data_IF_224589574677
#
_entry.id   IF_224589574677
#
_cell.length_a   1.000
_cell.length_b   1.000
_cell.length_c   1.000
_cell.angle_alpha   90.00
_cell.angle_beta   90.00
_cell.angle_gamma   90.00
#
_symmetry.space_group_name_H-M   'P 1'
#
loop_
_entity.id
_entity.type
_entity.pdbx_description
1 polymer ?
#
# COMPACT_ATOMS: atom_id res chain seq x y z
N UNK A 1 3.52 -2.87 13.31
CA UNK A 1 2.82 -1.27 12.35
C UNK A 1 3.70 -0.53 11.55
N UNK A 2 2.83 -1.54 10.39
CA UNK A 2 2.53 -0.96 9.08
C UNK A 2 1.54 -0.97 8.41
N UNK A 3 0.86 -0.40 8.43
CA UNK A 3 -0.22 0.46 7.41
C UNK A 3 -0.28 1.94 7.24
N UNK A 4 0.16 2.03 5.93
CA UNK A 4 -0.06 3.33 5.56
C UNK A 4 -1.24 3.50 4.08
N UNK A 5 -2.45 2.55 4.27
CA UNK A 5 -2.95 2.26 3.12
C UNK A 5 -4.03 1.79 3.71
N UNK A 6 -5.44 2.34 3.29
CA UNK A 6 -6.52 2.07 3.52
C UNK A 6 -6.82 0.54 3.06
N UNK A 7 -7.50 -0.72 3.74
CA UNK A 7 -7.48 -1.80 2.90
C UNK A 7 -8.95 -1.38 2.06
N UNK A 8 -8.43 -1.82 0.70
CA UNK A 8 -9.72 -1.88 -0.09
C UNK A 8 -11.27 -2.11 -0.09
N UNK A 9 -12.24 -2.21 0.01
CA UNK A 9 -13.29 -3.06 0.40
C UNK A 9 -13.60 -4.14 -0.31
N UNK A 10 -13.63 -4.20 -1.91
CA UNK A 10 -13.33 -5.25 -2.48
C UNK A 10 -12.25 -6.35 -2.14
N UNK A 11 -11.42 -6.09 -1.24
CA UNK A 11 -10.73 -7.69 -0.57
C UNK A 11 -11.69 -8.34 0.36
N UNK A 12 -12.47 -7.18 1.33
CA UNK A 12 -13.19 -8.01 2.00
C UNK A 12 -14.64 -8.63 1.84
N UNK A 13 -14.73 -8.20 0.16
CA UNK A 13 -16.45 -8.92 -0.13
C UNK A 13 -16.18 -10.08 -0.24
N UNK A 14 -16.65 -11.10 -0.02
CA UNK A 14 -16.60 -12.33 -0.27
C UNK A 14 -17.48 -12.83 -2.14
N UNK A 15 -18.12 -12.08 -2.78
CA UNK A 15 -18.73 -11.86 -3.80
C UNK A 15 -17.68 -11.44 -4.62
N UNK A 16 -16.79 -10.54 -4.25
CA UNK A 16 -15.53 -10.11 -4.79
C UNK A 16 -14.92 -10.95 -5.74
N UNK A 17 -14.21 -10.84 -7.08
CA UNK A 17 -12.83 -11.69 -7.48
C UNK A 17 -11.56 -11.02 -6.61
N UNK A 18 -11.73 -10.07 -5.96
CA UNK A 18 -10.24 -9.48 -5.04
C UNK A 18 -10.66 -9.97 -3.85
N UNK A 19 -11.24 -10.67 -3.38
CA UNK A 19 -11.65 -11.35 -2.17
C UNK A 19 -10.74 -12.04 -1.85
N UNK A 20 -9.62 -11.61 -0.63
CA UNK A 20 -8.63 -11.87 -0.19
C UNK A 20 -8.44 -13.54 0.20
N UNK A 21 -9.64 -14.26 0.72
CA UNK A 21 -9.55 -15.44 1.66
C UNK A 21 -9.22 -15.43 2.83
N UNK A 22 -8.71 -14.34 3.27
CA UNK A 22 -8.01 -14.21 4.56
C UNK A 22 -6.67 -14.30 4.88
N UNK A 23 -5.58 -14.36 3.60
CA UNK A 23 -3.94 -14.42 2.70
C UNK A 23 -3.71 -13.23 3.90
N UNK A 24 -2.75 -13.37 4.49
CA UNK A 24 -2.34 -12.02 5.13
C UNK A 24 -1.14 -11.56 4.36
N UNK A 25 -0.55 -11.90 2.96
CA UNK A 25 0.35 -12.05 2.63
C UNK A 25 0.01 -11.33 0.89
N UNK A 26 0.50 -10.51 -0.03
CA UNK A 26 -0.29 -10.65 -0.88
C UNK A 26 0.21 -11.75 -2.30
N UNK A 27 1.41 -11.93 -1.73
CA UNK A 27 2.19 -12.71 -3.36
C UNK A 27 1.59 -14.55 -3.34
N UNK A 28 0.48 -14.67 -2.60
CA UNK A 28 -0.35 -15.93 -2.76
C UNK A 28 -1.65 -15.19 -2.86
N UNK A 29 -2.20 -13.93 -2.94
CA UNK A 29 -3.04 -13.39 -3.65
C UNK A 29 -3.37 -13.43 -4.54
N UNK A 30 -4.76 -13.45 -5.34
CA UNK A 30 -5.35 -13.43 -6.80
C UNK A 30 -4.65 -11.90 -7.59
N UNK A 31 -4.56 -11.92 -8.71
CA UNK A 31 -3.78 -10.61 -9.59
C UNK A 31 -4.94 -9.17 -9.33
N UNK A 32 -6.55 -9.70 -9.37
CA UNK A 32 -7.12 -8.45 -8.76
C UNK A 32 -7.38 -8.42 -7.46
N UNK A 33 -6.87 -9.32 -6.35
CA UNK A 33 -6.31 -8.85 -5.13
C UNK A 33 -5.33 -7.74 -5.02
N UNK A 34 -4.40 -8.12 -5.90
CA UNK A 34 -3.26 -7.52 -5.75
C UNK A 34 -3.24 -5.70 -7.03
N UNK A 35 -4.12 -5.76 -7.89
CA UNK A 35 -4.58 -4.97 -8.30
C UNK A 35 -5.66 -4.12 -7.79
N UNK A 36 -6.51 -4.34 -6.75
CA UNK A 36 -7.10 -3.61 -5.45
C UNK A 36 -6.57 -2.59 -4.85
N UNK A 37 -5.45 -3.56 -4.18
CA UNK A 37 -3.94 -2.86 -3.32
C UNK A 37 -3.31 -1.38 -3.86
N UNK A 38 -2.90 -2.42 -5.43
CA UNK A 38 -2.52 -1.16 -6.35
C UNK A 38 -3.18 0.34 -6.53
N UNK A 39 -4.40 0.18 -6.68
CA UNK A 39 -5.32 1.47 -6.83
C UNK A 39 -5.72 2.06 -5.59
N UNK A 40 -5.88 1.87 -4.25
CA UNK A 40 -5.71 2.05 -3.13
C UNK A 40 -4.71 2.78 -2.98
N UNK A 41 -3.34 2.04 -3.36
CA UNK A 41 -2.02 3.00 -2.85
C UNK A 41 -1.83 3.97 -3.47
N UNK A 42 -2.38 4.04 -4.80
CA UNK A 42 -2.42 5.14 -6.33
C UNK A 42 -3.29 6.41 -5.40
N UNK A 43 -4.61 5.78 -4.98
CA UNK A 43 -5.26 7.27 -4.55
C UNK A 43 -4.78 7.93 -2.92
N UNK A 44 -4.17 6.66 -2.71
CA UNK A 44 -3.91 6.99 -0.89
C UNK A 44 -2.51 8.13 -1.32
N UNK A 45 -1.66 7.67 -2.47
CA UNK A 45 -0.57 8.42 -1.86
C UNK A 45 -0.80 9.74 -2.98
N UNK A 46 -1.72 9.65 -4.14
CA UNK A 46 -1.93 11.05 -4.51
C UNK A 46 -2.77 12.11 -3.28
N UNK A 47 -3.51 11.76 -2.53
CA UNK A 47 -4.05 12.56 -1.54
C UNK A 47 -3.03 12.56 -0.69
N UNK A 48 -2.36 12.48 0.17
CA UNK A 48 -1.55 12.65 0.58
C UNK A 48 -0.11 13.92 -0.09
N UNK A 49 0.45 13.77 -1.72
CA UNK A 49 1.14 14.42 -2.20
C UNK A 49 0.46 15.38 -2.63
N UNK A 50 -1.13 15.52 -2.68
CA UNK A 50 -1.93 17.02 -2.78
C UNK A 50 -1.87 17.75 -1.55
N UNK A 51 -2.24 17.07 -0.43
CA UNK A 51 -1.99 17.63 0.82
C UNK A 51 -0.44 18.33 1.27
N UNK A 52 0.41 17.41 0.55
CA UNK A 52 1.81 17.88 1.25
C UNK A 52 2.51 19.05 0.12
N UNK A 53 1.30 19.36 -1.03
CA UNK A 53 1.90 20.45 -2.35
C UNK A 53 1.23 21.54 -2.07
N UNK A 54 0.27 21.80 -0.59
CA UNK A 54 -0.49 22.84 0.00
C UNK A 54 0.20 23.48 1.18
N UNK A 55 0.67 22.37 2.06
CA UNK A 55 1.69 22.59 3.27
C UNK A 55 3.39 23.41 2.98
N UNK A 56 3.26 22.71 1.64
CA UNK A 56 5.25 23.10 1.72
C UNK A 56 5.68 24.45 0.95
N UNK A 57 6.66 24.89 1.69
CA UNK A 57 7.20 26.17 1.10
C UNK A 57 7.34 26.20 -0.26
N UNK A 58 7.34 27.30 -0.97
CA UNK A 58 7.75 27.13 -2.16
C UNK A 58 9.07 27.03 -2.31
N UNK A 59 9.75 25.99 -3.23
CA UNK A 59 10.97 25.70 -3.79
C UNK A 59 11.16 24.31 -2.51
N UNK A 60 10.45 24.43 -1.34
CA UNK A 60 10.65 22.49 -0.69
C UNK A 60 10.99 21.71 -1.11
N UNK A 61 11.73 20.85 -0.92
CA UNK A 61 11.88 19.70 -1.20
C UNK A 61 11.22 18.58 -0.32
N UNK A 62 10.95 17.47 -0.43
CA UNK A 62 10.28 15.92 0.16
C UNK A 62 10.98 14.52 -0.10
N UNK A 63 11.61 14.29 0.90
CA UNK A 63 11.91 12.47 0.91
C UNK A 63 10.92 11.72 1.13
N UNK A 64 10.47 10.75 0.13
CA UNK A 64 9.61 10.04 0.39
C UNK A 64 10.55 8.65 0.10
N UNK A 65 10.64 7.74 1.30
CA UNK A 65 11.29 5.67 1.28
C UNK A 65 10.17 5.41 1.51
N UNK A 66 10.33 4.44 0.37
CA UNK A 66 8.68 3.21 0.58
C UNK A 66 9.45 2.00 0.64
N UNK A 67 8.76 1.09 0.44
CA UNK A 67 8.83 -0.04 0.58
C UNK A 67 8.53 -0.91 -1.05
N UNK A 68 9.69 -1.33 -2.09
CA UNK A 68 9.11 -2.14 -2.98
C UNK A 68 9.08 -3.37 -3.35
N UNK A 69 8.61 -4.11 -4.35
CA UNK A 69 8.73 -5.73 -4.57
C UNK A 69 9.73 -6.02 -5.57
N UNK A 70 10.00 -7.08 -5.90
CA UNK A 70 10.23 -7.09 -7.50
C UNK A 70 9.79 -7.61 -8.57
N UNK A 71 9.02 -7.07 -9.36
CA UNK A 71 7.86 -7.07 -9.85
C UNK A 71 5.83 -6.78 -9.60
N UNK A 72 5.60 -6.95 -10.32
CA UNK A 72 4.06 -6.84 -10.49
C UNK A 72 3.23 -8.06 -9.79
N UNK A 73 3.35 -8.87 -10.58
CA UNK A 73 2.68 -10.09 -10.26
C UNK A 73 2.73 -11.22 -11.68
N UNK A 74 2.90 -12.57 -10.94
CA UNK A 74 3.55 -12.79 -9.60
C UNK A 74 4.60 -12.74 -9.16
N UNK A 75 4.85 -12.34 -7.96
CA UNK A 75 6.05 -12.07 -7.31
C UNK A 75 6.83 -12.77 -6.32
N UNK A 76 8.50 -12.95 -6.17
CA UNK A 76 8.45 -13.77 -5.22
C UNK A 76 9.04 -12.80 -4.24
N UNK A 77 8.18 -13.61 -2.63
CA UNK A 77 8.96 -13.45 -1.57
C UNK A 77 10.25 -13.83 -0.68
N UNK A 78 10.67 -13.77 0.33
CA UNK A 78 12.14 -13.96 0.73
C UNK A 78 11.46 -15.09 1.77
N UNK A 79 11.96 -16.20 1.85
CA UNK A 79 11.84 -17.38 2.57
C UNK A 79 11.38 -16.78 3.77
N UNK A 80 11.45 -15.86 4.34
CA UNK A 80 11.22 -15.15 5.97
C UNK A 80 9.31 -15.39 6.04
N UNK A 81 9.12 -14.75 4.77
CA UNK A 81 7.51 -13.98 4.49
C UNK A 81 6.82 -15.25 4.11
N UNK A 82 7.39 -16.10 3.20
CA UNK A 82 7.07 -17.32 3.17
C UNK A 82 6.32 -18.64 5.06
N UNK A 83 7.15 -18.25 5.79
CA UNK A 83 7.44 -18.41 6.70
C UNK A 83 6.23 -18.36 8.28
N UNK A 84 6.32 -16.63 7.66
CA UNK A 84 5.19 -15.92 8.85
C UNK A 84 3.88 -16.46 7.90
N UNK A 85 3.76 -16.11 6.84
CA UNK A 85 2.27 -16.71 6.57
C UNK A 85 2.01 -18.56 6.95
N UNK A 86 2.60 -19.50 7.31
CA UNK A 86 2.99 -20.89 7.66
C UNK A 86 2.28 -20.69 9.17
N UNK A 87 2.85 -19.89 9.74
CA UNK A 87 2.66 -19.45 11.17
C UNK A 87 1.48 -19.32 11.12
N UNK A 88 1.10 -18.52 10.63
CA UNK A 88 -0.21 -17.32 10.83
C UNK A 88 -1.42 -18.78 10.23
N UNK A 89 -0.83 -19.31 9.70
CA UNK A 89 -1.95 -20.85 8.97
C UNK A 89 -1.92 -21.74 9.81
N UNK A 90 -1.17 -22.09 10.66
CA UNK A 90 -0.98 -23.05 12.14
C UNK A 90 -1.85 -22.11 13.37
N UNK A 91 -1.75 -21.22 13.38
CA UNK A 91 -1.76 -20.68 14.41
C UNK A 91 -3.60 -20.31 14.37
N UNK A 92 -3.93 -20.30 12.98
CA UNK A 92 -5.47 -19.92 12.82
C UNK A 92 -6.26 -21.49 12.83
N UNK A 93 -5.37 -22.52 12.56
CA UNK A 93 -5.81 -23.78 12.94
C UNK A 93 -5.75 -24.52 14.13
N UNK A 94 -4.79 -24.13 14.73
CA UNK A 94 -5.29 -24.70 16.07
C UNK A 94 -6.40 -24.07 17.44
N UNK A 95 -7.24 -22.78 17.11
CA UNK A 95 -8.09 -21.68 17.29
C UNK A 95 -7.72 -21.17 18.18
N UNK A 96 -5.98 -20.46 18.42
CA UNK A 96 -5.79 -19.77 19.00
C UNK A 96 -5.67 -18.18 19.12
N UNK A 97 -6.24 -18.17 17.66
CA UNK A 97 -6.40 -16.97 17.07
C UNK A 97 -7.71 -16.78 16.30
N UNK A 98 -9.01 -16.25 16.91
CA UNK A 98 -9.82 -15.90 15.76
C UNK A 98 -9.82 -15.05 14.71
N UNK A 99 -9.58 -15.04 12.85
CA UNK A 99 -9.15 -14.47 11.88
C UNK A 99 -10.06 -13.58 11.44
N UNK A 100 -9.70 -12.72 11.67
CA UNK A 100 -10.33 -10.92 11.78
C UNK A 100 -9.05 -10.18 11.08
N UNK A 101 -8.78 -9.74 9.83
CA UNK A 101 -8.13 -9.29 8.80
C UNK A 101 -6.83 -8.80 9.09
N UNK A 102 -6.09 -9.65 8.91
CA UNK A 102 -4.45 -9.46 9.22
C UNK A 102 -3.51 -9.35 7.43
N UNK A 103 -3.97 -8.72 7.06
CA UNK A 103 -3.43 -8.72 5.41
C UNK A 103 -2.11 -7.50 6.25
N UNK A 104 -0.98 -7.97 6.11
CA UNK A 104 0.31 -7.28 6.37
C UNK A 104 1.16 -7.25 5.07
N UNK A 105 1.66 -6.03 4.94
CA UNK A 105 2.39 -5.06 3.56
C UNK A 105 3.69 -5.17 4.12
N UNK A 106 4.84 -6.28 3.68
CA UNK A 106 6.00 -5.56 3.85
C UNK A 106 6.74 -4.80 2.97
N UNK A 107 7.58 -3.88 3.25
CA UNK A 107 8.29 -2.82 2.94
C UNK A 107 9.60 -2.59 2.43
N UNK A 108 10.25 -3.13 1.47
CA UNK A 108 11.73 -2.57 1.16
C UNK A 108 12.18 -1.78 0.54
N UNK A 109 12.82 -0.84 1.49
CA UNK A 109 13.54 0.59 1.46
C UNK A 109 14.43 0.92 0.00
N UNK A 110 13.35 1.90 -0.70
CA UNK A 110 14.40 2.74 -1.82
C UNK A 110 13.84 3.97 -1.64
N UNK A 111 14.23 4.90 -2.01
CA UNK A 111 14.51 6.68 -1.46
C UNK A 111 14.29 7.15 -2.83
N UNK A 112 12.91 7.97 -3.25
CA UNK A 112 12.48 9.00 -4.06
C UNK A 112 12.25 10.03 -3.43
N UNK A 113 13.59 11.19 -3.69
CA UNK A 113 13.30 12.70 -3.56
C UNK A 113 12.41 13.25 -4.79
N UNK A 114 11.14 14.05 -4.42
CA UNK A 114 10.37 14.21 -5.21
C UNK A 114 10.31 16.21 -5.10
N UNK A 115 11.06 16.80 -6.19
CA UNK A 115 10.50 18.15 -6.08
C UNK A 115 8.53 18.26 -6.17
N UNK A 116 8.09 18.97 -4.94
CA UNK A 116 6.57 18.58 -4.64
C UNK A 116 6.44 20.15 -5.86
N UNK A 117 6.91 20.43 -6.03
CA UNK A 117 6.51 22.09 -6.89
C UNK A 117 6.61 21.64 -8.20
N UNK A 118 6.94 20.68 -8.96
CA UNK A 118 7.26 20.28 -9.97
C UNK A 118 5.53 19.33 -10.08
N UNK A 119 5.54 18.63 -9.36
CA UNK A 119 3.94 17.77 -9.00
C UNK A 119 3.05 18.68 -8.88
N UNK A 120 3.00 19.81 -7.87
CA UNK A 120 1.86 20.71 -8.03
C UNK A 120 1.93 21.56 -9.29
N UNK A 121 2.85 21.89 -10.12
CA UNK A 121 2.48 22.24 -11.56
C UNK A 121 2.24 21.63 -12.57
N UNK A 122 1.85 19.93 -12.64
CA UNK A 122 1.96 19.58 -13.57
C UNK A 122 0.30 18.72 -13.26
N UNK A 123 -0.13 19.31 -11.99
CA UNK A 123 -1.20 19.30 -11.26
C UNK A 123 -2.10 20.08 -10.88
N UNK A 124 -1.86 20.98 -11.37
CA UNK A 124 -2.61 22.55 -11.28
C UNK A 124 -2.86 22.98 -9.98
N UNK A 125 -2.21 22.68 -8.99
CA UNK A 125 -2.42 23.08 -7.56
C UNK A 125 -1.95 24.25 -7.01
N UNK A 126 -0.95 25.05 -8.05
CA UNK A 126 -0.77 26.02 -7.73
C UNK A 126 -1.18 27.63 -7.29
N UNK A 127 -2.34 27.70 -7.85
CA UNK A 127 -3.22 28.41 -7.79
C UNK A 127 -3.33 28.87 -6.10
N UNK A 128 -2.29 29.42 -5.39
CA UNK A 128 -2.65 30.43 -4.32
C UNK A 128 -2.96 31.84 -4.47
N UNK A 129 -4.34 32.17 -5.24
CA UNK A 129 -5.17 33.44 -4.82
C UNK A 129 -6.51 33.00 -4.31
N UNK A 130 -6.47 32.74 -2.90
CA UNK A 130 -7.05 32.80 -1.53
C UNK A 130 -6.49 33.33 -0.53
N UNK A 131 -7.25 34.67 -0.25
CA UNK A 131 -7.00 35.67 1.11
C UNK A 131 -5.78 35.12 1.94
#
# INVERSE_FOLDING_TARGET
>A
MTCWLQTPDAVLDQSSPAYNGGHTELHLSSVSTVDAFAEQAREDLTSFLAARALEMAKGGCMLLVFGLREGYYPYKVRATIELQERIWNDLVSEVIIVPKCSSHFDLYLFVILIGVHEFSRRHGLDNKNMV
#
